data_IF_737993398043
#
_entry.id   IF_737993398043
#
_cell.length_a   1.000
_cell.length_b   1.000
_cell.length_c   1.000
_cell.angle_alpha   90.00
_cell.angle_beta   90.00
_cell.angle_gamma   90.00
#
_symmetry.space_group_name_H-M   'P 1'
#
loop_
_entity.id
_entity.type
_entity.pdbx_description
1 polymer ?
#
# COMPACT_ATOMS: atom_id res chain seq x y z
N UNK A 1 18.24 -24.34 -13.84
CA UNK A 1 17.35 -23.44 -13.94
C UNK A 1 16.64 -23.29 -12.27
N UNK A 2 17.08 -22.32 -11.41
CA UNK A 2 16.79 -22.71 -10.16
C UNK A 2 15.27 -22.13 -10.18
N UNK A 3 14.40 -22.81 -10.27
CA UNK A 3 12.95 -22.87 -9.91
C UNK A 3 12.43 -21.83 -8.43
N UNK A 4 12.47 -20.87 -8.39
CA UNK A 4 12.07 -19.78 -7.45
C UNK A 4 11.01 -20.53 -6.96
N UNK A 5 10.26 -20.96 -5.83
CA UNK A 5 8.72 -20.92 -6.03
C UNK A 5 8.25 -19.16 -5.46
N UNK A 6 6.75 -19.04 -5.84
CA UNK A 6 6.10 -17.59 -5.90
C UNK A 6 6.32 -17.29 -4.55
N UNK A 7 6.74 -18.33 -3.23
CA UNK A 7 6.57 -17.91 -1.90
C UNK A 7 7.38 -17.72 -1.37
N UNK A 8 8.77 -18.08 -2.10
CA UNK A 8 10.28 -17.29 -1.68
C UNK A 8 10.20 -15.99 -2.41
N UNK A 9 9.48 -15.55 -3.64
CA UNK A 9 9.60 -14.61 -4.14
C UNK A 9 8.29 -13.08 -2.91
N UNK A 10 7.38 -13.89 -2.36
CA UNK A 10 6.38 -13.23 -1.87
C UNK A 10 7.34 -12.73 -0.21
N UNK A 11 8.21 -14.02 -0.04
CA UNK A 11 8.76 -13.69 1.48
C UNK A 11 9.61 -12.75 0.87
N UNK A 12 10.49 -12.52 0.10
CA UNK A 12 11.68 -11.58 -0.17
C UNK A 12 11.17 -10.24 -0.40
N UNK A 13 9.74 -9.97 -1.31
CA UNK A 13 9.30 -8.53 -1.45
C UNK A 13 8.76 -8.37 0.17
N UNK A 14 7.95 -9.02 0.63
CA UNK A 14 7.82 -8.64 2.24
C UNK A 14 8.52 -8.19 2.90
N UNK A 15 10.04 -9.31 2.91
CA UNK A 15 11.33 -8.77 3.58
C UNK A 15 11.73 -7.34 3.46
N UNK A 16 11.79 -7.12 2.26
CA UNK A 16 12.15 -5.89 1.56
C UNK A 16 11.54 -4.59 1.50
N UNK A 17 10.03 -4.79 1.68
CA UNK A 17 9.45 -3.79 1.87
C UNK A 17 9.20 -3.46 3.50
N UNK A 18 9.02 -4.34 4.13
CA UNK A 18 9.71 -3.98 5.91
C UNK A 18 11.23 -3.64 5.68
N UNK A 19 11.69 -3.80 5.08
CA UNK A 19 13.11 -3.21 5.56
C UNK A 19 13.16 -1.57 5.00
N UNK A 20 12.73 -1.69 4.22
CA UNK A 20 12.48 -0.16 3.58
C UNK A 20 11.95 0.60 4.29
N UNK A 21 10.43 0.65 4.69
CA UNK A 21 9.76 1.23 5.27
C UNK A 21 10.23 1.13 6.61
N UNK A 22 10.86 0.68 7.86
CA UNK A 22 11.27 1.00 8.59
C UNK A 22 12.26 1.40 8.37
N UNK A 23 13.28 1.60 8.03
CA UNK A 23 14.50 2.74 7.22
C UNK A 23 14.15 4.11 7.07
N UNK A 24 13.05 3.97 6.25
CA UNK A 24 12.48 5.01 5.89
C UNK A 24 11.50 5.90 7.27
N UNK A 25 11.11 5.10 8.04
CA UNK A 25 10.61 5.61 9.01
C UNK A 25 11.42 6.29 10.08
N UNK A 26 12.51 5.67 10.27
CA UNK A 26 13.79 6.21 11.11
C UNK A 26 14.02 7.98 10.28
N UNK A 27 14.52 6.76 8.78
CA UNK A 27 14.28 8.74 8.28
C UNK A 27 14.00 9.96 8.41
N UNK A 28 12.45 9.28 8.18
CA UNK A 28 11.41 10.26 8.29
C UNK A 28 10.97 11.08 9.63
N UNK A 29 11.39 10.74 10.28
CA UNK A 29 11.06 11.17 11.89
C UNK A 29 9.62 10.23 12.23
N UNK A 30 9.29 9.46 13.37
CA UNK A 30 8.21 8.70 13.39
C UNK A 30 7.14 9.20 14.52
N UNK A 31 8.40 10.31 15.44
CA UNK A 31 7.54 11.20 16.46
C UNK A 31 8.75 12.32 16.97
N UNK A 32 7.99 13.30 17.14
CA UNK A 32 8.56 14.75 17.63
C UNK A 32 7.47 15.58 18.68
N UNK A 33 8.33 16.87 18.64
CA UNK A 33 7.53 17.61 19.84
C UNK A 33 6.28 18.00 20.04
N UNK A 34 5.23 17.73 18.76
CA UNK A 34 3.96 17.93 18.40
C UNK A 34 3.42 16.88 17.88
N UNK A 35 3.83 15.72 18.22
CA UNK A 35 2.73 14.64 18.31
C UNK A 35 3.65 13.85 17.22
N UNK A 36 2.64 12.87 16.03
CA UNK A 36 3.13 11.73 15.50
C UNK A 36 3.83 12.77 13.85
N UNK A 37 4.48 11.63 13.72
CA UNK A 37 5.43 12.59 12.40
C UNK A 37 5.17 11.22 10.97
N UNK A 38 5.49 12.16 10.48
CA UNK A 38 5.30 10.77 8.64
C UNK A 38 6.35 9.86 8.41
N UNK A 39 6.89 9.20 9.71
CA UNK A 39 7.64 8.02 9.20
C UNK A 39 6.75 7.24 10.50
N UNK A 40 5.48 7.45 11.40
CA UNK A 40 4.89 6.27 11.49
C UNK A 40 4.40 5.57 11.25
N UNK A 41 3.40 5.87 9.85
CA UNK A 41 3.03 4.93 9.03
C UNK A 41 3.88 3.98 8.32
N UNK A 42 5.15 4.19 8.37
CA UNK A 42 6.42 3.24 7.98
C UNK A 42 6.54 2.60 9.04
N UNK A 43 6.76 3.23 9.88
CA UNK A 43 7.07 2.00 10.94
C UNK A 43 5.86 1.16 11.60
N UNK A 44 4.57 1.07 11.35
CA UNK A 44 3.65 0.89 11.77
C UNK A 44 3.32 -0.61 10.53
N UNK A 45 3.51 0.07 9.73
CA UNK A 45 3.59 -1.07 8.51
C UNK A 45 4.79 -2.11 8.25
N UNK A 46 5.86 -1.81 8.45
CA UNK A 46 6.97 -2.00 8.95
C UNK A 46 6.63 -3.73 9.90
N UNK A 47 6.13 -2.88 11.33
CA UNK A 47 5.81 -3.28 11.90
C UNK A 47 4.76 -4.96 11.96
N UNK A 48 3.72 -4.43 11.45
CA UNK A 48 2.86 -5.61 10.57
C UNK A 48 3.55 -6.30 10.19
N UNK A 49 3.94 -5.92 9.16
CA UNK A 49 4.78 -6.80 7.43
C UNK A 49 5.76 -8.16 8.52
N UNK A 50 6.53 -7.72 9.68
CA UNK A 50 7.25 -8.87 10.54
C UNK A 50 6.28 -10.08 10.44
N UNK A 51 5.64 -10.14 11.45
CA UNK A 51 4.72 -11.21 11.75
C UNK A 51 3.65 -11.56 10.54
N UNK A 52 3.38 -11.10 9.73
CA UNK A 52 3.33 -11.85 8.37
C UNK A 52 4.11 -12.67 7.63
N UNK A 53 5.55 -12.02 7.56
CA UNK A 53 6.63 -12.82 6.89
C UNK A 53 6.31 -13.95 7.74
N UNK A 54 6.61 -13.82 8.99
CA UNK A 54 6.86 -15.60 10.22
C UNK A 54 5.41 -16.17 9.72
N UNK A 55 4.32 -15.75 9.50
CA UNK A 55 3.27 -16.70 9.34
C UNK A 55 3.84 -17.16 7.28
N UNK A 56 3.88 -16.78 7.27
CA UNK A 56 4.65 -17.29 5.42
C UNK A 56 5.42 -17.81 5.64
N UNK A 57 6.46 -17.76 5.89
CA UNK A 57 7.81 -18.99 6.40
C UNK A 57 6.93 -20.25 7.31
N UNK A 58 5.86 -19.90 7.75
CA UNK A 58 5.26 -21.31 8.78
C UNK A 58 4.54 -22.15 7.84
N UNK A 59 3.70 -21.16 6.92
CA UNK A 59 2.95 -22.20 5.84
C UNK A 59 3.37 -23.10 5.11
N UNK A 60 3.22 -24.36 5.30
CA UNK A 60 3.66 -25.30 4.44
C UNK A 60 3.92 -25.38 3.01
N UNK A 61 4.93 -25.49 2.05
CA UNK A 61 4.64 -24.88 0.35
C UNK A 61 3.84 -25.82 -0.26
N UNK A 62 2.53 -25.81 -0.82
CA UNK A 62 2.00 -26.36 -2.02
C UNK A 62 2.98 -27.25 -2.55
N UNK A 63 2.93 -28.22 -2.94
CA UNK A 63 3.51 -29.23 -3.71
C UNK A 63 3.36 -29.03 -5.51
N UNK A 64 2.58 -28.00 -5.41
CA UNK A 64 2.34 -27.29 -6.79
C UNK A 64 2.25 -25.82 -7.12
N UNK A 65 2.80 -25.54 -6.68
CA UNK A 65 3.87 -23.80 -7.05
C UNK A 65 3.80 -23.49 -8.35
N UNK A 66 3.07 -23.61 -9.07
CA UNK A 66 4.04 -23.06 -10.25
C UNK A 66 3.68 -22.14 -11.11
N UNK A 67 2.88 -21.14 -10.53
CA UNK A 67 2.80 -19.73 -11.35
C UNK A 67 1.89 -18.64 -10.19
N UNK A 68 2.53 -17.38 -10.37
CA UNK A 68 1.85 -16.31 -10.10
C UNK A 68 0.12 -16.11 -10.57
N UNK A 69 -0.75 -16.42 -9.31
CA UNK A 69 -2.24 -16.01 -10.08
C UNK A 69 -2.42 -14.52 -10.76
N UNK A 70 -3.14 -14.68 -11.92
CA UNK A 70 -3.05 -13.40 -12.33
C UNK A 70 -3.81 -11.86 -11.28
N UNK A 71 -4.08 -12.36 -9.98
CA UNK A 71 -5.10 -11.86 -8.83
C UNK A 71 -3.73 -10.96 -8.26
N UNK A 72 -2.82 -11.68 -7.43
CA UNK A 72 -1.67 -10.58 -7.11
C UNK A 72 -0.92 -9.59 -7.80
N UNK A 73 -0.67 -10.20 -9.13
CA UNK A 73 -0.36 -9.83 -10.71
C UNK A 73 -0.90 -8.42 -10.76
N UNK A 74 -2.44 -8.19 -10.95
CA UNK A 74 -3.29 -7.56 -11.19
C UNK A 74 -3.55 -6.44 -9.89
N UNK A 75 -3.09 -6.72 -8.78
CA UNK A 75 -3.27 -6.00 -7.55
C UNK A 75 -1.71 -5.03 -7.46
N UNK A 76 -0.53 -5.55 -7.98
CA UNK A 76 0.79 -4.89 -8.10
C UNK A 76 0.66 -3.74 -9.46
N UNK A 77 0.17 -3.92 -10.44
CA UNK A 77 0.55 -3.28 -11.53
C UNK A 77 -0.69 -2.24 -11.17
N UNK A 78 -1.78 -2.80 -10.82
CA UNK A 78 -3.17 -1.50 -10.11
C UNK A 78 -2.38 -0.20 -9.11
N UNK A 79 -1.27 -0.94 -8.11
CA UNK A 79 -0.61 0.47 -6.87
C UNK A 79 0.50 0.52 -7.54
N UNK A 80 0.94 0.00 -8.60
CA UNK A 80 1.75 0.96 -9.63
C UNK A 80 1.98 1.89 -10.49
N UNK A 81 0.47 2.07 -10.86
CA UNK A 81 -0.42 2.75 -12.07
C UNK A 81 -0.26 4.18 -10.82
N UNK A 82 -1.14 3.83 -9.83
CA UNK A 82 -1.17 4.74 -8.31
C UNK A 82 -0.12 5.71 -8.42
N UNK A 83 1.20 4.83 -8.00
CA UNK A 83 2.11 5.60 -7.46
C UNK A 83 2.74 6.19 -8.53
N UNK A 84 2.62 5.98 -10.09
CA UNK A 84 2.63 6.75 -11.10
C UNK A 84 2.12 7.98 -11.42
N UNK A 85 0.55 7.86 -11.00
CA UNK A 85 -0.52 9.06 -10.87
C UNK A 85 -0.45 10.31 -9.90
N UNK A 86 0.04 9.48 -8.58
CA UNK A 86 0.09 10.44 -7.88
C UNK A 86 0.82 11.80 -7.54
N UNK A 87 2.06 11.87 -8.19
CA UNK A 87 2.61 13.13 -8.36
C UNK A 87 2.02 14.14 -8.96
N UNK A 88 1.30 13.52 -9.94
CA UNK A 88 0.30 14.49 -10.79
C UNK A 88 -0.80 15.42 -10.38
N UNK A 89 -2.12 13.79 -10.32
CA UNK A 89 -2.95 14.13 -9.99
C UNK A 89 -3.27 14.72 -8.88
N UNK A 90 -2.48 14.81 -7.79
CA UNK A 90 -1.88 14.65 -6.44
C UNK A 90 -3.10 13.62 -5.57
N UNK A 91 -3.10 13.80 -4.37
CA UNK A 91 -3.62 12.53 -3.10
C UNK A 91 -5.00 11.93 -3.32
N UNK A 92 -5.78 13.20 -3.63
CA UNK A 92 -7.14 13.07 -3.99
C UNK A 92 -8.33 12.24 -5.01
N UNK A 93 -7.90 12.87 -6.25
CA UNK A 93 -8.08 12.19 -7.59
C UNK A 93 -7.37 10.85 -7.76
N UNK A 94 -6.02 10.79 -7.68
CA UNK A 94 -5.78 9.56 -7.69
C UNK A 94 -5.96 8.22 -6.47
N UNK A 95 -6.09 8.68 -5.02
CA UNK A 95 -6.68 7.57 -4.49
C UNK A 95 -8.21 7.57 -4.59
N UNK A 96 -8.78 8.43 -4.68
CA UNK A 96 -10.19 8.03 -5.03
C UNK A 96 -10.39 7.12 -6.32
N UNK A 97 -9.65 7.05 -7.53
CA UNK A 97 -9.81 6.18 -8.61
C UNK A 97 -8.79 4.85 -8.56
N UNK A 98 -8.39 5.02 -7.35
CA UNK A 98 -7.61 3.54 -7.28
C UNK A 98 -8.44 2.63 -6.29
N UNK A 99 -8.93 3.33 -5.46
CA UNK A 99 -9.72 2.62 -4.28
C UNK A 99 -11.11 2.34 -5.15
N UNK A 100 -11.43 2.98 -6.06
CA UNK A 100 -12.64 2.69 -6.65
C UNK A 100 -12.51 1.57 -7.62
N UNK A 101 -11.57 1.85 -8.66
CA UNK A 101 -11.07 0.56 -9.26
C UNK A 101 -10.94 -1.05 -8.43
N UNK A 102 -9.71 -1.03 -6.92
CA UNK A 102 -9.63 -2.07 -6.62
C UNK A 102 -11.12 -2.65 -5.86
N UNK A 103 -12.13 -1.48 -5.10
CA UNK A 103 -12.90 -2.23 -4.96
C UNK A 103 -13.71 -2.95 -5.97
N UNK A 104 -14.10 -2.43 -6.94
CA UNK A 104 -15.11 -2.61 -8.36
C UNK A 104 -14.33 -4.07 -8.64
N UNK A 105 -12.94 -3.96 -9.20
CA UNK A 105 -12.01 -5.63 -9.49
C UNK A 105 -11.86 -6.14 -8.52
N UNK A 106 -11.56 -6.19 -7.09
CA UNK A 106 -11.59 -7.28 -6.40
C UNK A 106 -12.52 -7.97 -5.46
N UNK A 107 -13.55 -6.58 -5.16
CA UNK A 107 -14.54 -6.85 -3.94
C UNK A 107 -15.88 -7.30 -5.15
N UNK A 108 -15.97 -6.73 -6.48
CA UNK A 108 -16.85 -6.74 -7.17
C UNK A 108 -18.33 -6.26 -6.84
N UNK A 109 -18.31 -5.34 -5.54
CA UNK A 109 -19.12 -4.65 -5.13
C UNK A 109 -20.00 -3.81 -6.28
N UNK A 110 -21.28 -3.30 -5.84
CA UNK A 110 -22.46 -2.41 -6.51
C UNK A 110 -21.81 -0.92 -6.92
N UNK A 111 -21.76 -0.22 -7.98
CA UNK A 111 -21.16 0.85 -8.13
C UNK A 111 -20.99 2.54 -7.07
N UNK A 112 -22.53 2.49 -6.71
CA UNK A 112 -22.91 3.51 -5.21
C UNK A 112 -21.41 2.99 -4.29
N UNK A 113 -21.71 1.66 -3.84
CA UNK A 113 -21.12 1.62 -2.56
C UNK A 113 -19.69 1.57 -2.82
N UNK A 114 -19.07 0.99 -3.84
CA UNK A 114 -17.58 1.72 -4.28
C UNK A 114 -17.27 3.01 -4.25
N UNK A 115 -17.78 4.08 -4.76
CA UNK A 115 -17.80 5.08 -5.01
C UNK A 115 -18.37 5.13 -3.14
N UNK A 116 -18.86 5.65 -2.47
CA UNK A 116 -19.41 6.23 -1.03
C UNK A 116 -17.73 5.24 -0.08
N UNK A 117 -17.39 3.91 -0.81
CA UNK A 117 -16.12 3.54 0.33
C UNK A 117 -14.92 3.95 -0.35
N UNK A 118 -14.89 4.45 -1.76
CA UNK A 118 -13.96 4.89 -2.17
C UNK A 118 -13.74 6.38 -1.59
N UNK A 119 -14.70 7.14 -1.47
CA UNK A 119 -14.85 8.50 -0.85
C UNK A 119 -14.57 8.55 0.40
N UNK A 120 -15.33 8.02 1.08
CA UNK A 120 -14.64 7.97 2.86
C UNK A 120 -13.43 7.79 3.22
N UNK A 121 -12.73 6.49 2.82
CA UNK A 121 -11.86 6.16 2.55
C UNK A 121 -10.47 7.31 2.49
N UNK A 122 -10.86 7.92 1.25
CA UNK A 122 -9.81 9.05 0.85
C UNK A 122 -9.67 10.22 1.42
N UNK A 123 -11.48 10.67 2.17
CA UNK A 123 -11.31 11.45 3.04
C UNK A 123 -10.61 10.98 4.18
N UNK A 124 -10.64 10.04 4.47
CA UNK A 124 -9.68 9.50 6.00
C UNK A 124 -8.39 9.51 5.59
N UNK A 125 -8.09 9.39 4.63
CA UNK A 125 -6.48 9.36 4.22
C UNK A 125 -6.14 11.02 4.20
N UNK A 126 -6.55 11.53 3.70
CA UNK A 126 -6.08 13.37 4.21
C UNK A 126 -6.23 13.07 5.38
N UNK A 127 -7.42 13.01 6.31
CA UNK A 127 -6.84 13.52 7.68
C UNK A 127 -6.39 12.63 8.49
N UNK A 128 -6.01 11.64 8.41
CA UNK A 128 -4.58 10.87 8.74
C UNK A 128 -3.40 11.44 8.10
N UNK A 129 -2.87 11.50 7.06
CA UNK A 129 -1.98 12.15 6.00
C UNK A 129 -1.43 13.63 6.08
N UNK A 130 -2.27 14.55 6.24
CA UNK A 130 -2.40 15.58 6.66
C UNK A 130 -2.39 16.53 7.91
N UNK A 131 -2.95 15.65 8.80
CA UNK A 131 -3.71 16.56 9.97
C UNK A 131 -2.90 15.64 10.95
N UNK A 132 -2.94 14.45 11.18
CA UNK A 132 -2.21 13.84 11.87
C UNK A 132 -0.86 13.42 11.48
N UNK A 133 -0.04 12.89 10.30
CA UNK A 133 1.58 12.59 10.24
C UNK A 133 1.92 13.92 9.36
N UNK A 134 0.99 14.82 9.53
CA UNK A 134 1.49 16.49 8.55
C UNK A 134 2.31 16.15 7.37
N UNK A 135 2.01 15.35 6.99
CA UNK A 135 2.90 14.90 5.60
C UNK A 135 2.92 15.79 4.59
N UNK A 136 3.65 16.53 3.56
CA UNK A 136 2.82 17.76 3.06
C UNK A 136 3.66 17.24 1.58
N UNK A 137 1.87 16.99 1.02
CA UNK A 137 1.56 16.28 -0.08
C UNK A 137 0.36 16.97 -1.13
N UNK A 138 1.03 16.67 -2.21
CA UNK A 138 0.05 17.56 -2.92
C UNK A 138 -1.43 16.98 -3.37
N UNK A 139 -2.37 17.75 -3.08
CA UNK A 139 -3.72 17.32 -2.53
C UNK A 139 -4.67 17.26 -4.10
N UNK A 140 -4.32 18.44 -4.68
CA UNK A 140 -4.87 18.38 -6.59
C UNK A 140 -4.04 18.20 -7.22
N UNK A 141 -4.47 17.83 -8.47
CA UNK A 141 -4.28 17.92 -10.08
C UNK A 141 -3.36 19.35 -10.29
N UNK A 142 -1.94 19.52 -10.51
CA UNK A 142 -1.48 20.82 -11.15
C UNK A 142 -1.80 21.26 -12.41
N UNK A 143 -2.49 21.88 -12.43
CA UNK A 143 -2.60 22.74 -13.47
C UNK A 143 -1.65 23.46 -14.19
N UNK A 144 -0.64 22.66 -14.96
CA UNK A 144 0.28 23.47 -15.72
C UNK A 144 0.14 24.15 -16.94
#
# INVERSE_FOLDING_TARGET
>A
MIKIAPTYLAVGMLGALALIFGVGAFRLGFWGDDGPGPGLLPLVVSLLLVPMLVLVLREPLPSDETSLGAGPLSAIVLVLIYAAILPRAGFVLSTLVMLFAWIRLFYRQSWLRSAGCSASLTILGLVIFNVLLKVPMQLFPVLQ
#
